data_IF_012694554193
#
_entry.id   IF_012694554193
#
_cell.length_a   1.000
_cell.length_b   1.000
_cell.length_c   1.000
_cell.angle_alpha   90.00
_cell.angle_beta   90.00
_cell.angle_gamma   90.00
#
_symmetry.space_group_name_H-M   'P 1'
#
loop_
_entity.id
_entity.type
_entity.pdbx_description
1 polymer ?
#
# COMPACT_ATOMS: atom_id res chain seq x y z
N UNK A 1 37.54 22.06 -0.06
CA UNK A 1 37.20 20.12 0.33
C UNK A 1 36.83 20.00 1.80
N UNK A 2 35.09 20.19 1.54
CA UNK A 2 34.32 20.24 2.90
C UNK A 2 33.93 18.46 2.86
N UNK A 3 34.41 17.58 3.75
CA UNK A 3 33.54 16.27 3.60
C UNK A 3 32.27 16.81 4.44
N UNK A 4 31.12 16.42 3.68
CA UNK A 4 29.74 16.06 4.06
C UNK A 4 29.62 14.64 4.65
N UNK A 5 29.84 14.80 6.13
CA UNK A 5 29.43 13.80 7.24
C UNK A 5 27.76 13.32 6.59
N UNK A 6 27.79 12.35 6.26
CA UNK A 6 26.64 10.98 5.63
C UNK A 6 26.26 10.68 7.16
N UNK A 7 25.39 11.28 7.72
CA UNK A 7 24.85 10.51 9.09
C UNK A 7 24.26 9.56 8.47
N UNK A 8 24.75 8.14 8.82
CA UNK A 8 24.28 6.74 8.56
C UNK A 8 23.33 7.10 9.67
N UNK A 9 21.44 6.70 9.67
CA UNK A 9 20.52 6.72 10.42
C UNK A 9 20.62 5.00 10.80
N UNK A 10 20.90 4.94 12.05
CA UNK A 10 20.49 3.46 12.80
C UNK A 10 19.95 3.00 12.68
N UNK A 11 19.28 1.91 12.18
CA UNK A 11 17.70 0.95 11.99
C UNK A 11 17.62 0.86 13.84
N UNK A 12 16.32 1.13 14.34
CA UNK A 12 16.26 0.50 15.23
C UNK A 12 16.74 1.73 16.72
N UNK A 13 16.65 2.76 16.48
CA UNK A 13 16.47 4.02 17.22
C UNK A 13 14.94 3.94 17.82
N UNK A 14 15.44 4.92 18.89
CA UNK A 14 14.33 4.95 19.79
C UNK A 14 13.05 5.91 19.49
N UNK A 15 13.11 6.86 18.65
CA UNK A 15 12.13 6.71 17.35
C UNK A 15 11.37 6.13 16.54
N UNK A 16 12.38 4.63 15.91
CA UNK A 16 11.61 3.09 15.27
C UNK A 16 10.42 3.03 16.48
N UNK A 17 11.08 2.84 17.26
CA UNK A 17 10.50 2.08 18.62
C UNK A 17 8.85 2.91 18.84
N UNK A 18 9.04 4.29 19.13
CA UNK A 18 8.23 4.61 19.14
C UNK A 18 6.83 5.15 18.47
N UNK A 19 7.53 4.40 16.64
CA UNK A 19 6.38 4.93 15.58
C UNK A 19 6.03 3.45 15.80
N UNK A 20 6.60 1.92 15.68
CA UNK A 20 6.06 0.77 16.19
C UNK A 20 4.96 0.88 16.96
N UNK A 21 5.62 0.87 17.79
CA UNK A 21 4.57 1.07 19.38
C UNK A 21 2.93 1.74 18.91
N UNK A 22 3.58 2.92 18.60
CA UNK A 22 2.00 3.95 18.60
C UNK A 22 1.05 3.16 17.28
N UNK A 23 1.84 2.67 16.04
CA UNK A 23 1.23 2.15 15.00
C UNK A 23 0.65 0.86 15.56
N UNK A 24 0.77 0.07 16.03
CA UNK A 24 0.50 -1.33 17.12
C UNK A 24 -0.56 -0.68 17.68
N UNK A 25 -0.30 0.58 18.53
CA UNK A 25 -1.92 0.99 19.17
C UNK A 25 -2.89 1.54 18.29
N UNK A 26 -2.52 2.06 17.70
CA UNK A 26 -3.47 2.31 16.34
C UNK A 26 -4.41 0.92 16.08
N UNK A 27 -3.23 0.14 15.35
CA UNK A 27 -4.45 -0.92 15.13
C UNK A 27 -5.46 -1.94 16.02
N UNK A 28 -4.52 -2.07 17.35
CA UNK A 28 -5.22 -2.71 18.38
C UNK A 28 -6.83 -2.40 18.57
N UNK A 29 -6.24 -0.76 19.24
CA UNK A 29 -6.93 0.20 19.15
C UNK A 29 -8.58 0.65 18.32
N UNK A 30 -8.12 0.53 17.00
CA UNK A 30 -8.92 0.22 15.92
C UNK A 30 -9.92 -0.79 15.51
N UNK A 31 -9.70 -2.38 16.38
CA UNK A 31 -10.27 -3.60 15.96
C UNK A 31 -10.94 -3.62 17.60
N UNK A 32 -10.79 -2.93 18.81
CA UNK A 32 -11.04 -2.85 19.87
C UNK A 32 -12.64 -2.07 19.57
N UNK A 33 -12.32 -0.91 19.49
CA UNK A 33 -13.64 0.22 19.75
C UNK A 33 -14.06 0.86 18.07
N UNK A 34 -13.21 0.51 17.26
CA UNK A 34 -13.42 1.06 15.86
C UNK A 34 -12.36 2.42 15.55
N UNK A 35 -12.71 2.26 14.29
CA UNK A 35 -11.37 3.51 13.58
C UNK A 35 -12.18 5.22 14.29
N UNK A 36 -13.40 4.88 14.22
CA UNK A 36 -13.95 6.32 14.22
C UNK A 36 -13.84 6.85 15.81
N UNK A 37 -13.66 5.97 16.26
CA UNK A 37 -13.72 6.35 18.38
C UNK A 37 -12.20 6.35 18.63
N UNK A 38 -11.52 6.24 17.66
CA UNK A 38 -10.06 6.96 17.94
C UNK A 38 -9.60 8.19 18.37
N UNK A 39 -8.79 8.37 19.59
CA UNK A 39 -8.42 9.78 19.81
C UNK A 39 -7.15 9.61 19.61
N UNK A 40 -5.81 10.81 19.76
CA UNK A 40 -4.49 10.91 20.38
C UNK A 40 -4.29 10.59 21.37
N UNK A 41 -5.15 10.70 22.74
CA UNK A 41 -4.90 10.72 24.20
C UNK A 41 -4.60 8.92 24.26
N UNK A 42 -6.00 8.26 23.65
CA UNK A 42 -6.27 7.22 23.95
C UNK A 42 -4.65 6.18 23.09
N UNK A 43 -4.25 6.48 21.78
CA UNK A 43 -3.58 5.64 21.21
C UNK A 43 -2.27 6.01 22.02
N UNK A 44 -1.95 7.44 22.86
CA UNK A 44 -0.52 7.96 23.25
C UNK A 44 -0.61 7.02 24.43
N UNK A 45 -1.54 6.66 25.33
CA UNK A 45 -1.90 5.84 26.50
C UNK A 45 -1.65 4.57 26.29
N UNK A 46 -1.88 3.54 25.20
CA UNK A 46 -1.86 2.44 24.91
C UNK A 46 -0.26 2.65 24.49
N UNK A 47 0.61 3.21 23.96
CA UNK A 47 1.55 3.06 23.25
C UNK A 47 2.95 3.51 24.16
N UNK A 48 2.31 3.81 25.44
CA UNK A 48 3.22 4.01 26.90
C UNK A 48 3.87 5.72 26.38
N UNK A 49 3.34 6.57 25.44
CA UNK A 49 4.02 7.82 24.93
C UNK A 49 3.01 8.59 25.84
N UNK A 50 3.74 9.98 25.62
CA UNK A 50 2.54 11.35 25.74
C UNK A 50 2.01 12.00 24.47
N UNK A 51 0.78 12.24 24.49
CA UNK A 51 0.19 12.91 23.36
C UNK A 51 0.90 13.62 22.64
N UNK A 52 1.61 14.65 23.34
CA UNK A 52 2.73 15.84 22.59
C UNK A 52 4.13 14.89 21.94
N UNK A 53 3.52 13.76 22.04
CA UNK A 53 5.37 13.46 21.78
C UNK A 53 4.49 12.83 19.92
N UNK A 54 2.93 12.06 19.99
CA UNK A 54 2.03 11.98 19.25
C UNK A 54 2.03 13.34 18.16
N UNK A 55 1.61 14.26 18.33
CA UNK A 55 1.58 15.52 18.14
C UNK A 55 2.79 16.17 17.11
N UNK A 56 4.17 16.17 17.59
CA UNK A 56 5.14 16.73 17.57
C UNK A 56 5.58 15.70 16.25
N UNK A 57 4.72 14.28 15.94
CA UNK A 57 5.56 13.31 15.04
C UNK A 57 4.76 14.18 13.95
N UNK A 58 3.27 13.72 14.46
CA UNK A 58 2.60 13.49 13.01
C UNK A 58 1.40 14.15 12.78
N UNK A 59 1.45 15.26 13.72
CA UNK A 59 0.83 16.52 13.69
C UNK A 59 -0.57 16.53 14.07
N UNK A 60 -1.93 15.58 13.49
CA UNK A 60 -2.60 15.31 13.78
C UNK A 60 -2.94 13.85 13.99
N UNK A 61 -4.42 13.31 14.43
CA UNK A 61 -4.97 12.12 14.05
C UNK A 61 -4.65 11.70 12.71
N UNK A 62 -5.46 12.09 11.78
CA UNK A 62 -5.47 12.21 10.37
C UNK A 62 -4.01 11.68 9.86
N UNK A 63 -3.28 12.46 9.84
CA UNK A 63 -1.75 12.35 9.52
C UNK A 63 -0.91 11.03 9.90
N UNK A 64 -1.11 10.60 11.31
CA UNK A 64 -1.21 9.37 12.12
C UNK A 64 -1.89 8.31 11.26
N UNK A 65 -2.94 8.45 11.20
CA UNK A 65 -3.86 7.30 10.52
C UNK A 65 -3.11 7.03 8.96
N UNK A 66 -2.72 8.13 8.69
CA UNK A 66 -2.28 7.47 7.66
C UNK A 66 -0.47 6.92 7.22
N UNK A 67 0.37 7.53 8.03
CA UNK A 67 1.18 6.88 8.30
C UNK A 67 0.86 5.37 8.60
N UNK A 68 0.06 5.09 9.37
CA UNK A 68 -0.06 3.65 9.46
C UNK A 68 -0.86 2.95 8.69
N UNK A 69 -1.48 3.69 7.84
CA UNK A 69 -2.37 2.70 6.49
C UNK A 69 -0.98 2.77 5.59
N UNK A 70 -0.24 3.49 5.00
CA UNK A 70 1.07 3.10 4.16
C UNK A 70 2.13 2.05 4.75
N UNK A 71 2.35 2.25 6.18
CA UNK A 71 2.95 0.98 6.29
C UNK A 71 2.39 -0.50 6.30
N UNK A 72 0.71 -0.72 6.33
CA UNK A 72 0.04 -1.53 6.67
C UNK A 72 -0.34 -1.97 5.23
N UNK A 73 -0.36 -1.18 3.84
CA UNK A 73 -0.22 -1.09 2.64
C UNK A 73 1.14 -1.93 1.96
N UNK A 74 2.26 -2.16 2.85
CA UNK A 74 3.38 -2.24 2.48
C UNK A 74 3.48 -3.89 2.19
N UNK A 75 4.01 -4.21 1.00
CA UNK A 75 4.04 -5.91 0.72
C UNK A 75 4.90 -6.12 1.84
N UNK A 76 4.86 -7.46 2.22
CA UNK A 76 5.49 -8.34 3.35
C UNK A 76 6.53 -8.90 2.04
N UNK A 77 6.36 -9.20 0.90
CA UNK A 77 6.47 -10.39 0.35
C UNK A 77 6.56 -10.27 -0.83
N UNK A 78 7.29 -10.46 -1.63
CA UNK A 78 7.37 -10.44 -3.29
C UNK A 78 6.10 -11.18 -3.63
N UNK A 79 5.82 -11.14 -5.07
CA UNK A 79 4.66 -11.27 -5.89
C UNK A 79 5.30 -13.05 -5.64
N UNK A 80 3.76 -13.93 -6.01
CA UNK A 80 4.22 -15.56 -6.53
C UNK A 80 4.84 -15.23 -7.69
N UNK A 81 5.78 -16.64 -7.82
CA UNK A 81 6.12 -16.83 -9.46
C UNK A 81 5.72 -18.13 -9.60
N UNK A 82 4.70 -18.36 -10.71
CA UNK A 82 3.37 -18.91 -10.95
C UNK A 82 4.36 -19.52 -12.58
N UNK A 83 5.43 -18.95 -12.81
CA UNK A 83 6.31 -19.36 -14.68
C UNK A 83 5.96 -19.22 -15.60
N UNK A 84 4.73 -18.05 -15.18
CA UNK A 84 4.57 -17.10 -16.94
C UNK A 84 3.66 -15.75 -16.41
N UNK A 85 4.08 -14.65 -17.01
CA UNK A 85 3.66 -13.59 -16.91
C UNK A 85 1.86 -13.72 -16.84
N UNK A 86 1.18 -14.42 -17.78
CA UNK A 86 -0.19 -14.20 -17.62
C UNK A 86 -0.83 -14.59 -16.30
N UNK A 87 -0.34 -16.09 -15.67
CA UNK A 87 0.34 -16.14 -14.10
C UNK A 87 0.05 -15.72 -13.25
N UNK A 88 1.24 -15.15 -12.88
CA UNK A 88 1.84 -14.19 -12.09
C UNK A 88 1.16 -12.46 -11.91
N UNK A 89 0.73 -11.93 -13.17
CA UNK A 89 -0.06 -11.02 -13.18
C UNK A 89 -1.62 -11.35 -12.55
N UNK A 90 -1.85 -12.24 -13.47
CA UNK A 90 -3.61 -13.00 -12.61
C UNK A 90 -3.24 -13.12 -11.29
N UNK A 91 -2.92 -13.56 -10.69
CA UNK A 91 -2.50 -14.01 -9.08
C UNK A 91 -2.43 -13.03 -8.50
N UNK A 92 -1.35 -11.90 -8.83
CA UNK A 92 -1.25 -10.85 -8.08
C UNK A 92 -2.51 -9.70 -8.12
N UNK A 93 -3.17 -9.74 -9.37
CA UNK A 93 -4.36 -8.65 -9.47
C UNK A 93 -5.93 -9.35 -8.32
N UNK A 94 -5.35 -10.76 -8.56
CA UNK A 94 -6.96 -11.44 -7.33
C UNK A 94 -6.47 -11.16 -5.65
N UNK A 95 -4.97 -11.02 -5.37
CA UNK A 95 -4.58 -10.75 -4.43
C UNK A 95 -4.74 -9.24 -3.87
N UNK A 96 -4.39 -8.19 -4.85
CA UNK A 96 -4.58 -6.86 -4.73
C UNK A 96 -6.14 -6.36 -5.10
N UNK A 97 -6.89 -7.20 -5.67
CA UNK A 97 -8.55 -6.91 -5.21
C UNK A 97 -8.91 -7.52 -4.12
N UNK A 98 -8.39 -8.39 -3.40
CA UNK A 98 -9.11 -9.35 -2.33
C UNK A 98 -8.96 -7.79 -1.34
N UNK A 99 -7.07 -7.84 -0.76
CA UNK A 99 -6.94 -7.11 0.37
C UNK A 99 -7.67 -5.28 0.03
N UNK A 100 -7.68 -4.48 -1.10
CA UNK A 100 -7.78 -3.40 -1.23
C UNK A 100 -9.36 -3.23 -0.79
N UNK A 101 -10.17 -4.34 -1.94
CA UNK A 101 -11.67 -4.87 -1.41
C UNK A 101 -12.07 -4.69 -0.20
N UNK A 102 -11.48 -5.33 1.13
CA UNK A 102 -11.97 -5.39 2.42
C UNK A 102 -12.29 -4.39 2.84
N UNK A 103 -13.11 -4.09 4.11
CA UNK A 103 -13.36 -3.37 4.90
C UNK A 103 -12.52 -2.18 5.13
N UNK A 104 -11.37 -3.43 5.67
CA UNK A 104 -9.98 -2.92 6.27
C UNK A 104 -9.30 -2.32 4.71
N UNK A 105 -9.26 -2.72 4.18
CA UNK A 105 -8.41 -2.02 2.78
C UNK A 105 -8.61 -0.77 2.18
N UNK A 106 -9.99 -0.78 2.02
CA UNK A 106 -10.71 0.54 1.80
C UNK A 106 -10.74 1.48 3.12
N UNK A 107 -10.40 0.84 4.10
CA UNK A 107 -10.59 1.86 5.19
C UNK A 107 -8.72 2.81 5.18
N UNK A 108 -7.65 1.96 4.81
CA UNK A 108 -6.52 2.33 4.84
C UNK A 108 -6.54 3.05 3.55
N UNK A 109 -6.74 2.67 2.31
CA UNK A 109 -6.43 3.57 1.66
C UNK A 109 -7.51 4.88 1.37
N UNK A 110 -8.15 5.14 2.25
CA UNK A 110 -9.40 6.43 2.35
C UNK A 110 -8.39 7.65 3.41
N UNK A 111 -7.54 6.73 4.69
CA UNK A 111 -6.80 7.14 5.34
C UNK A 111 -5.65 7.32 5.01
N UNK A 112 -4.74 6.70 4.13
CA UNK A 112 -3.67 7.17 3.77
C UNK A 112 -3.80 8.25 2.65
N UNK A 113 -5.23 8.52 1.94
CA UNK A 113 -5.40 10.12 0.90
C UNK A 113 -6.12 10.96 1.64
N UNK A 114 -6.50 11.07 2.70
CA UNK A 114 -6.87 11.79 3.76
C UNK A 114 -6.07 12.74 4.71
N UNK A 115 -4.79 11.92 5.04
CA UNK A 115 -4.26 12.47 6.04
C UNK A 115 -2.76 12.87 5.33
N UNK A 116 -2.65 13.04 4.13
CA UNK A 116 -1.48 13.33 2.94
C UNK A 116 -1.25 14.40 2.29
N UNK A 117 -1.37 16.05 2.80
CA UNK A 117 -1.43 17.09 2.48
C UNK A 117 -0.30 16.71 1.20
N UNK A 118 0.23 16.61 1.42
CA UNK A 118 2.11 16.70 0.39
C UNK A 118 1.56 15.24 -0.47
N UNK A 119 0.85 14.89 -0.60
CA UNK A 119 0.79 13.54 -1.65
C UNK A 119 1.84 12.22 -1.41
N UNK A 120 3.00 12.49 -0.56
CA UNK A 120 3.95 11.38 -0.09
C UNK A 120 3.33 10.35 0.19
N UNK A 121 2.62 9.97 1.28
CA UNK A 121 2.00 8.60 1.14
C UNK A 121 1.22 7.91 -0.04
N UNK A 122 0.32 8.86 -0.37
CA UNK A 122 -0.44 8.62 -1.38
C UNK A 122 0.49 7.47 -2.36
N UNK A 123 1.83 8.87 -3.01
CA UNK A 123 2.50 8.15 -3.92
C UNK A 123 3.74 7.16 -3.44
N UNK A 124 3.48 6.70 -2.05
CA UNK A 124 4.40 5.32 -1.48
C UNK A 124 3.08 4.44 -1.59
N UNK A 125 2.29 4.44 -1.75
CA UNK A 125 1.30 3.34 -2.09
C UNK A 125 0.92 2.79 -3.48
N UNK A 126 1.07 3.46 -4.07
CA UNK A 126 1.55 3.51 -5.76
C UNK A 126 2.70 3.02 -6.42
N UNK A 127 4.12 3.52 -5.44
CA UNK A 127 4.91 2.84 -5.39
C UNK A 127 5.39 1.47 -5.09
N UNK A 128 4.30 1.01 -4.10
CA UNK A 128 4.41 -0.47 -3.60
C UNK A 128 3.87 -1.33 -4.77
N UNK A 129 3.07 -0.88 -5.37
CA UNK A 129 2.60 -1.90 -6.64
C UNK A 129 3.41 -1.69 -7.32
N UNK A 130 3.49 -0.61 -7.76
CA UNK A 130 4.69 -0.53 -9.09
C UNK A 130 5.26 -1.54 -8.51
N UNK A 131 6.52 -1.91 -7.82
CA UNK A 131 7.85 -2.39 -7.63
C UNK A 131 7.48 -3.92 -7.29
N UNK A 132 6.41 -3.87 -7.04
CA UNK A 132 5.64 -5.62 -7.60
C UNK A 132 5.35 -5.98 -8.67
N UNK A 133 5.00 -4.90 -9.48
CA UNK A 133 4.66 -5.45 -10.99
C UNK A 133 5.99 -5.16 -11.60
N UNK A 134 7.02 -4.68 -11.11
CA UNK A 134 8.28 -4.73 -11.99
C UNK A 134 8.88 -5.84 -11.61
N UNK A 135 8.83 -6.17 -10.54
CA UNK A 135 9.38 -7.84 -10.32
C UNK A 135 8.67 -8.84 -10.95
N UNK A 136 7.74 -8.82 -11.56
CA UNK A 136 6.72 -9.99 -12.15
C UNK A 136 7.36 -9.35 -13.46
N UNK A 137 7.40 -8.35 -13.95
CA UNK A 137 7.16 -8.25 -15.41
C UNK A 137 9.30 -8.51 -15.87
N UNK A 138 10.30 -8.36 -14.66
CA UNK A 138 11.33 -8.49 -14.60
C UNK A 138 11.71 -9.66 -14.79
N UNK A 139 10.50 -10.92 -13.93
CA UNK A 139 10.86 -12.26 -14.21
C UNK A 139 10.56 -12.77 -15.39
N UNK A 140 9.49 -12.61 -15.65
CA UNK A 140 9.10 -12.61 -17.40
C UNK A 140 9.90 -12.46 -18.40
N UNK A 141 10.88 -11.03 -18.36
CA UNK A 141 11.81 -11.05 -18.96
C UNK A 141 12.91 -12.06 -19.42
N UNK A 142 13.75 -12.14 -17.73
CA UNK A 142 14.61 -12.88 -17.88
C UNK A 142 14.13 -15.02 -18.40
N UNK A 143 12.89 -14.97 -18.45
CA UNK A 143 12.21 -16.16 -19.36
C UNK A 143 12.00 -15.98 -20.81
N UNK A 144 12.34 -14.96 -21.01
CA UNK A 144 12.07 -14.39 -22.91
C UNK A 144 10.70 -13.96 -23.17
N UNK A 145 10.19 -13.85 -22.31
CA UNK A 145 8.53 -13.48 -22.56
C UNK A 145 8.58 -11.71 -22.89
N UNK A 146 8.05 -11.31 -23.93
CA UNK A 146 7.42 -10.04 -24.03
C UNK A 146 6.40 -9.27 -22.89
N UNK A 147 6.73 -8.37 -22.41
CA UNK A 147 6.31 -7.82 -21.14
C UNK A 147 5.65 -6.34 -22.06
N UNK A 148 4.83 -5.73 -20.59
CA UNK A 148 4.10 -4.43 -20.88
C UNK A 148 5.35 -3.27 -19.90
N UNK A 149 4.75 -2.30 -20.38
CA UNK A 149 5.69 -1.37 -18.80
C UNK A 149 4.83 -1.94 -18.10
N UNK A 150 5.19 -1.35 -17.13
CA UNK A 150 4.68 -1.18 -15.27
C UNK A 150 3.96 0.06 -15.29
N UNK A 151 3.99 0.83 -15.89
CA UNK A 151 3.01 2.56 -16.13
C UNK A 151 1.60 1.52 -16.82
N UNK A 152 1.95 0.63 -17.91
CA UNK A 152 1.00 0.07 -18.44
C UNK A 152 -0.20 -0.70 -18.07
N UNK A 153 0.64 -1.40 -17.07
CA UNK A 153 -0.01 -2.42 -16.17
C UNK A 153 -1.27 -1.51 -15.37
N UNK A 154 -0.42 -0.32 -14.36
CA UNK A 154 -0.55 0.80 -13.17
C UNK A 154 -2.59 0.80 -14.45
N UNK A 155 -1.93 1.46 -15.30
CA UNK A 155 -3.37 2.41 -16.54
C UNK A 155 -4.20 1.06 -16.69
N UNK A 156 -3.98 0.03 -17.01
CA UNK A 156 -4.99 -0.43 -17.40
C UNK A 156 -5.22 -1.60 -16.35
N UNK A 157 -4.80 -2.22 -15.71
CA UNK A 157 -5.36 -2.80 -14.46
C UNK A 157 -5.60 -2.69 -13.23
N UNK A 158 -3.93 -1.90 -12.40
CA UNK A 158 -4.62 -1.17 -11.10
C UNK A 158 -5.94 -0.17 -10.74
N UNK A 159 -5.34 0.87 -12.28
CA UNK A 159 -6.16 2.26 -12.25
C UNK A 159 -7.83 1.72 -12.09
N UNK A 160 -8.56 0.92 -13.32
CA UNK A 160 -9.76 0.42 -13.05
C UNK A 160 -10.22 -0.41 -11.97
N UNK A 161 -9.11 -1.26 -11.68
CA UNK A 161 -9.60 -1.99 -10.15
C UNK A 161 -9.86 -0.83 -8.76
N UNK A 162 -9.62 -0.07 -8.72
CA UNK A 162 -9.24 0.92 -8.04
C UNK A 162 -10.33 1.49 -7.82
N UNK A 163 -10.61 2.50 -9.11
CA UNK A 163 -11.86 3.31 -9.67
C UNK A 163 -13.09 2.33 -9.51
N UNK A 164 -13.27 1.04 -9.32
CA UNK A 164 -13.91 0.15 -8.62
C UNK A 164 -14.17 -0.07 -7.45
N UNK A 165 -13.17 0.15 -6.65
CA UNK A 165 -12.95 -0.05 -5.36
C UNK A 165 -13.56 0.94 -4.56
N UNK A 166 -13.25 1.80 -4.70
CA UNK A 166 -13.70 3.33 -4.20
C UNK A 166 -15.14 3.58 -4.71
N UNK A 167 -15.54 3.46 -6.06
CA UNK A 167 -16.97 3.85 -6.76
C UNK A 167 -17.56 3.17 -7.27
N UNK A 168 -17.20 1.64 -7.06
CA UNK A 168 -18.35 1.07 -7.79
C UNK A 168 -18.25 -0.47 -7.40
N UNK A 169 -18.47 -1.02 -5.90
CA UNK A 169 -18.17 -2.00 -5.24
C UNK A 169 -19.03 -3.59 -5.59
N UNK A 170 -20.01 -2.92 -6.00
CA UNK A 170 -21.19 -3.49 -6.56
C UNK A 170 -20.61 -4.46 -7.57
N UNK A 171 -19.75 -3.86 -8.25
CA UNK A 171 -19.06 -4.53 -9.46
C UNK A 171 -18.21 -5.22 -9.63
N UNK A 172 -17.27 -5.41 -8.53
CA UNK A 172 -16.17 -6.14 -8.52
C UNK A 172 -16.45 -7.50 -8.30
N UNK A 173 -15.19 -8.41 -9.44
CA UNK A 173 -15.22 -9.85 -9.00
C UNK A 173 -13.98 -10.15 -9.79
N UNK A 174 -13.45 -11.10 -9.09
CA UNK A 174 -12.46 -12.15 -9.75
C UNK A 174 -12.37 -12.12 -11.11
N UNK A 175 -13.47 -12.15 -12.14
CA UNK A 175 -13.33 -12.33 -13.29
C UNK A 175 -12.80 -11.39 -13.72
N UNK A 176 -13.73 -9.95 -13.00
CA UNK A 176 -13.51 -8.65 -13.90
C UNK A 176 -11.69 -8.39 -13.91
N UNK A 177 -10.99 -8.73 -12.50
CA UNK A 177 -9.60 -8.74 -12.49
C UNK A 177 -8.70 -9.48 -13.63
N UNK A 178 -9.22 -11.00 -13.40
CA UNK A 178 -8.83 -11.46 -15.03
C UNK A 178 -9.09 -11.08 -16.40
N UNK A 179 -10.14 -10.38 -16.68
CA UNK A 179 -10.69 -9.85 -17.78
C UNK A 179 -9.56 -8.98 -18.28
N UNK A 180 -9.47 -7.98 -17.23
CA UNK A 180 -8.55 -6.95 -17.29
C UNK A 180 -7.09 -7.41 -17.43
N UNK A 181 -6.39 -8.39 -17.00
CA UNK A 181 -4.89 -8.81 -17.28
C UNK A 181 -5.43 -9.77 -18.83
N UNK A 182 -5.96 -10.41 -19.11
CA UNK A 182 -6.28 -10.87 -20.33
C UNK A 182 -6.32 -9.95 -21.55
N UNK A 183 -7.45 -8.70 -21.40
CA UNK A 183 -7.23 -7.90 -22.33
C UNK A 183 -5.83 -6.82 -22.17
N UNK A 184 -4.76 -6.83 -21.22
CA UNK A 184 -3.64 -5.95 -21.26
C UNK A 184 -2.96 -7.13 -21.97
N UNK A 185 -2.86 -8.20 -22.32
CA UNK A 185 -1.87 -8.85 -22.65
C UNK A 185 -2.43 -9.97 -24.06
N UNK A 186 -3.60 -9.72 -24.07
CA UNK A 186 -4.02 -9.36 -26.14
C UNK A 186 -3.22 -8.95 -26.77
N UNK A 187 -2.88 -9.67 -28.34
CA UNK A 187 -2.35 -9.40 -29.09
C UNK A 187 -2.54 -7.65 -29.80
N UNK A 188 -1.96 -7.01 -30.01
CA UNK A 188 -2.26 -5.99 -30.35
C UNK A 188 -2.64 -6.20 -31.80
N UNK A 189 -4.26 -5.63 -32.50
CA UNK A 189 -4.70 -6.51 -33.52
C UNK A 189 -3.65 -5.16 -34.32
N UNK A 190 -3.61 -5.66 -35.96
CA UNK A 190 -2.50 -4.82 -36.53
C UNK A 190 -2.91 -3.41 -37.12
#
# INVERSE_FOLDING_TARGET
>A
MVAMSRQMVRPGGRSARVQASVHTAVRELASEVGRDALTVPMIAQRAGVTPSTVYRRWGDLQELLSDVAVEHLRPETAPADHGTLAADLTAWAEQFLDEMSSPAGRAYIRDALLGDPDGGNAGQCSAYAAEQIDLILTRARERGEETPGTETVIDRVVAPLMYRILFRPQELSTPYAHHLVSTLLAPTAP
#
